data_IF_983706085922
#
_entry.id   IF_983706085922
#
_cell.length_a   1.000
_cell.length_b   1.000
_cell.length_c   1.000
_cell.angle_alpha   90.00
_cell.angle_beta   90.00
_cell.angle_gamma   90.00
#
_symmetry.space_group_name_H-M   'P 1'
#
loop_
_entity.id
_entity.type
_entity.pdbx_description
1 polymer ?
#
# COMPACT_ATOMS: atom_id res chain seq x y z
N UNK A 1 -22.68 19.33 65.72
CA UNK A 1 -24.14 19.26 64.66
C UNK A 1 -23.66 21.37 64.40
N UNK A 2 -23.89 21.42 63.33
CA UNK A 2 -23.65 21.14 61.80
C UNK A 2 -22.50 20.75 61.31
N UNK A 3 -22.21 19.88 60.50
CA UNK A 3 -21.42 20.00 59.32
C UNK A 3 -21.92 20.27 58.19
N UNK A 4 -20.81 21.57 57.42
CA UNK A 4 -21.07 23.01 56.59
C UNK A 4 -20.84 21.58 55.03
N UNK A 5 -21.89 21.23 54.58
CA UNK A 5 -22.10 20.70 53.38
C UNK A 5 -21.47 21.74 52.11
N UNK A 6 -20.36 21.51 51.99
CA UNK A 6 -19.93 22.58 50.81
C UNK A 6 -20.59 21.65 49.30
N UNK A 7 -21.40 22.50 49.37
CA UNK A 7 -21.96 21.95 47.32
C UNK A 7 -21.16 21.74 46.59
N UNK A 8 -20.68 20.98 46.12
CA UNK A 8 -19.98 20.70 45.00
C UNK A 8 -20.08 21.76 43.75
N UNK A 9 -19.14 22.67 43.52
CA UNK A 9 -19.66 23.17 42.01
C UNK A 9 -19.86 22.43 41.29
N UNK A 10 -20.83 22.49 40.19
CA UNK A 10 -20.89 21.82 39.25
C UNK A 10 -20.12 22.67 38.18
N UNK A 11 -19.30 22.54 37.93
CA UNK A 11 -18.06 22.77 36.89
C UNK A 11 -18.90 23.07 35.87
N UNK A 12 -19.23 23.77 35.25
CA UNK A 12 -19.91 24.52 33.94
C UNK A 12 -18.91 24.53 33.36
N UNK A 13 -19.12 23.03 32.57
CA UNK A 13 -18.10 22.94 30.84
C UNK A 13 -18.64 23.73 30.33
N UNK A 14 -17.85 24.76 29.64
CA UNK A 14 -18.80 25.89 28.84
C UNK A 14 -18.59 25.02 27.51
N UNK A 15 -19.77 25.06 27.06
CA UNK A 15 -20.72 24.30 25.68
C UNK A 15 -20.41 25.60 24.95
N UNK A 16 -19.68 25.05 23.87
CA UNK A 16 -20.25 26.07 22.47
C UNK A 16 -21.28 25.57 21.95
N UNK A 17 -23.09 26.03 22.13
CA UNK A 17 -23.61 25.77 21.42
C UNK A 17 -23.64 26.73 20.37
N UNK A 18 -23.28 25.58 19.16
CA UNK A 18 -23.55 26.23 17.77
C UNK A 18 -24.92 26.46 17.13
N UNK A 19 -25.58 27.39 17.31
CA UNK A 19 -27.10 27.39 16.85
C UNK A 19 -27.31 27.48 15.21
N UNK A 20 -26.57 27.22 14.14
CA UNK A 20 -26.57 26.88 12.70
C UNK A 20 -25.81 26.07 12.07
N UNK A 21 -25.57 24.91 12.87
CA UNK A 21 -25.27 23.50 11.94
C UNK A 21 -26.13 23.15 10.84
N UNK A 22 -26.22 23.72 9.59
CA UNK A 22 -26.78 22.82 9.01
C UNK A 22 -26.65 21.33 8.71
N UNK A 23 -27.79 20.48 8.91
CA UNK A 23 -28.08 19.67 8.83
C UNK A 23 -27.45 18.48 8.19
N UNK A 24 -25.82 17.74 8.78
CA UNK A 24 -24.88 16.85 7.64
C UNK A 24 -26.15 16.34 6.33
N UNK A 25 -25.91 15.68 5.77
CA UNK A 25 -26.97 15.31 4.41
C UNK A 25 -26.95 13.89 5.24
N UNK A 26 -28.12 13.47 5.07
CA UNK A 26 -28.20 12.12 5.63
C UNK A 26 -28.55 11.07 4.89
N UNK A 27 -28.43 9.80 5.19
CA UNK A 27 -28.35 8.68 4.26
C UNK A 27 -27.61 8.18 3.27
N UNK A 28 -27.91 7.71 2.07
CA UNK A 28 -26.81 6.75 1.44
C UNK A 28 -26.10 7.50 0.27
N UNK A 29 -27.15 8.47 -0.27
CA UNK A 29 -26.78 9.57 -1.18
C UNK A 29 -25.51 10.27 -0.85
N UNK A 30 -25.80 10.56 1.14
CA UNK A 30 -24.71 11.42 1.50
C UNK A 30 -23.45 11.24 1.84
N UNK A 31 -23.18 9.98 1.24
CA UNK A 31 -21.96 8.93 1.12
C UNK A 31 -21.64 9.08 -0.22
N UNK A 32 -22.49 8.47 -1.24
CA UNK A 32 -22.50 8.60 -2.72
C UNK A 32 -21.69 9.90 -3.17
N UNK A 33 -21.90 11.11 -2.56
CA UNK A 33 -21.66 12.27 -3.51
C UNK A 33 -20.80 13.34 -2.23
N UNK A 34 -20.48 12.32 -1.53
CA UNK A 34 -19.27 13.36 -0.85
C UNK A 34 -18.32 13.71 -1.22
N UNK A 35 -17.50 15.20 -0.66
CA UNK A 35 -16.19 15.40 -1.08
C UNK A 35 -15.60 15.63 -0.05
N UNK A 36 -15.82 15.57 1.55
CA UNK A 36 -15.54 15.05 2.94
C UNK A 36 -14.29 14.02 2.46
N UNK A 37 -13.20 14.61 3.08
CA UNK A 37 -11.83 13.60 3.21
C UNK A 37 -12.05 12.71 4.22
N UNK A 38 -13.04 12.78 5.33
CA UNK A 38 -13.24 11.40 6.35
C UNK A 38 -13.93 10.73 5.75
N UNK A 39 -15.19 10.89 5.01
CA UNK A 39 -15.96 9.93 4.53
C UNK A 39 -15.53 9.12 3.67
N UNK A 40 -14.66 10.13 2.61
CA UNK A 40 -13.92 9.45 1.41
C UNK A 40 -13.33 8.45 2.10
N UNK A 41 -12.38 8.85 3.20
CA UNK A 41 -11.63 7.68 3.63
C UNK A 41 -12.00 6.75 4.34
N UNK A 42 -12.58 6.75 4.92
CA UNK A 42 -13.97 5.59 5.72
C UNK A 42 -14.27 4.61 4.61
N UNK A 43 -14.65 5.55 3.39
CA UNK A 43 -15.10 4.52 1.98
C UNK A 43 -13.75 3.74 1.59
N UNK A 44 -12.61 4.04 1.41
CA UNK A 44 -11.88 3.71 1.14
C UNK A 44 -11.70 2.47 2.04
N UNK A 45 -11.19 2.76 3.21
CA UNK A 45 -11.28 1.76 4.56
C UNK A 45 -12.05 0.68 4.50
N UNK A 46 -13.44 0.79 3.98
CA UNK A 46 -14.24 -0.16 4.57
C UNK A 46 -14.10 -0.97 3.18
N UNK A 47 -14.50 -0.93 1.67
CA UNK A 47 -14.03 -1.21 0.20
C UNK A 47 -12.75 -2.13 0.47
N UNK A 48 -11.56 -1.90 0.76
CA UNK A 48 -10.40 -2.24 0.78
C UNK A 48 -10.88 -3.64 1.69
N UNK A 49 -10.83 -3.00 2.92
CA UNK A 49 -11.19 -3.77 3.76
C UNK A 49 -11.92 -5.41 2.98
N UNK A 50 -12.87 -5.41 2.50
CA UNK A 50 -13.47 -6.57 1.52
C UNK A 50 -13.49 -6.88 0.76
N UNK A 51 -11.97 -6.31 0.31
CA UNK A 51 -11.43 -6.82 -0.98
C UNK A 51 -10.21 -7.96 0.00
N UNK A 52 -9.51 -6.86 1.21
CA UNK A 52 -9.14 -8.06 2.09
C UNK A 52 -9.11 -9.17 2.52
N UNK A 53 -10.61 -9.34 3.08
CA UNK A 53 -11.65 -10.71 2.94
C UNK A 53 -11.79 -11.47 1.81
N UNK A 54 -11.61 -10.99 0.34
CA UNK A 54 -11.83 -12.07 -0.52
C UNK A 54 -10.45 -12.57 -0.96
N UNK A 55 -9.41 -11.29 -0.98
CA UNK A 55 -8.37 -11.95 -1.01
C UNK A 55 -7.47 -13.14 -0.25
N UNK A 56 -8.24 -13.43 1.39
CA UNK A 56 -7.81 -14.81 2.20
C UNK A 56 -8.99 -15.49 1.89
N UNK A 57 -10.19 -15.50 1.18
CA UNK A 57 -11.00 -16.35 1.05
C UNK A 57 -10.17 -17.49 0.29
N UNK A 58 -10.13 -16.53 -1.23
CA UNK A 58 -8.72 -17.09 -2.04
C UNK A 58 -7.81 -17.67 -1.83
N UNK A 59 -6.71 -16.85 -0.91
CA UNK A 59 -5.44 -17.55 -0.41
C UNK A 59 -5.87 -18.84 0.59
N UNK A 60 -6.75 -18.86 1.32
CA UNK A 60 -7.40 -19.93 1.94
C UNK A 60 -7.82 -20.96 1.22
N UNK A 61 -8.02 -21.12 -0.04
CA UNK A 61 -8.80 -21.96 -1.02
C UNK A 61 -7.32 -23.06 -1.56
N UNK A 62 -6.48 -22.13 -2.40
CA UNK A 62 -5.11 -22.02 -2.51
C UNK A 62 -4.72 -22.91 -1.29
N UNK A 63 -4.25 -22.63 -0.01
CA UNK A 63 -3.78 -23.15 1.03
C UNK A 63 -4.70 -24.11 1.52
N UNK A 64 -5.56 -24.97 0.98
CA UNK A 64 -6.42 -26.30 1.47
C UNK A 64 -6.27 -26.94 0.02
N UNK A 65 -5.71 -26.04 -1.15
CA UNK A 65 -5.30 -27.58 -2.28
C UNK A 65 -3.97 -27.84 -1.62
N UNK A 66 -3.14 -27.07 -1.22
CA UNK A 66 -1.93 -27.63 -1.30
C UNK A 66 -1.89 -28.28 -0.03
N UNK A 67 -2.79 -28.48 0.97
CA UNK A 67 -2.33 -28.91 2.14
C UNK A 67 -1.61 -30.82 2.38
N UNK A 68 -1.87 -31.28 1.31
CA UNK A 68 -1.01 -32.80 0.96
C UNK A 68 -1.19 -33.07 -0.75
N UNK A 69 -0.12 -33.76 -0.82
CA UNK A 69 0.12 -33.82 -2.27
C UNK A 69 -0.88 -34.56 -2.92
N UNK A 70 -0.97 -34.33 -4.51
CA UNK A 70 -2.00 -34.84 -5.07
C UNK A 70 -3.86 -34.64 -4.98
N UNK A 71 -4.03 -33.48 -3.68
CA UNK A 71 -5.10 -32.84 -4.08
C UNK A 71 -5.74 -32.64 -4.84
N UNK A 72 -7.71 -32.40 -5.14
CA UNK A 72 -8.03 -32.28 -6.08
C UNK A 72 -9.47 -31.36 -5.79
N UNK A 73 -9.12 -30.89 -4.36
CA UNK A 73 -9.84 -29.56 -4.40
C UNK A 73 -10.43 -28.90 -5.55
N UNK A 74 -9.29 -28.22 -6.37
CA UNK A 74 -9.15 -27.33 -7.54
C UNK A 74 -8.41 -27.94 -8.53
N UNK A 75 -8.94 -27.49 -9.86
CA UNK A 75 -8.23 -27.73 -11.12
C UNK A 75 -7.05 -26.85 -11.69
N UNK A 76 -5.84 -27.31 -12.19
CA UNK A 76 -5.09 -26.46 -12.37
C UNK A 76 -4.85 -24.70 -12.49
N UNK A 77 -5.85 -24.74 -13.58
CA UNK A 77 -6.62 -23.71 -14.37
C UNK A 77 -7.30 -22.51 -13.06
N UNK A 78 -8.02 -23.22 -12.13
CA UNK A 78 -8.66 -22.60 -11.21
C UNK A 78 -7.47 -22.35 -10.39
N UNK A 79 -6.32 -22.98 -9.81
CA UNK A 79 -5.37 -22.52 -8.79
C UNK A 79 -4.56 -21.45 -9.52
N UNK A 80 -4.33 -21.70 -10.91
CA UNK A 80 -3.70 -20.54 -11.63
C UNK A 80 -4.39 -18.87 -11.58
N UNK A 81 -5.77 -19.32 -11.69
CA UNK A 81 -6.73 -18.33 -11.34
C UNK A 81 -6.89 -17.53 -10.32
N UNK A 82 -6.81 -18.18 -9.21
CA UNK A 82 -7.22 -17.78 -7.72
C UNK A 82 -5.70 -17.70 -7.47
N UNK A 83 -4.25 -17.93 -8.01
CA UNK A 83 -2.88 -17.31 -7.52
C UNK A 83 -3.06 -15.29 -7.85
N UNK A 84 -3.63 -16.02 -9.26
CA UNK A 84 -3.67 -14.58 -10.05
C UNK A 84 -4.17 -13.04 -9.46
N UNK A 85 -5.53 -13.90 -9.49
CA UNK A 85 -6.63 -13.09 -8.14
C UNK A 85 -6.11 -12.62 -6.91
N UNK A 86 -5.49 -13.50 -6.14
CA UNK A 86 -5.38 -12.80 -4.75
C UNK A 86 -4.32 -11.93 -4.71
N UNK A 87 -3.00 -12.55 -5.91
CA UNK A 87 -1.96 -11.49 -5.85
C UNK A 87 -2.48 -9.79 -6.35
N UNK A 88 -3.38 -9.86 -7.51
CA UNK A 88 -3.77 -8.79 -7.84
C UNK A 88 -4.75 -7.61 -6.96
N UNK A 89 -5.60 -8.89 -6.17
CA UNK A 89 -6.46 -8.39 -5.13
C UNK A 89 -5.80 -7.61 -3.70
N UNK A 90 -4.75 -8.08 -3.28
CA UNK A 90 -4.01 -7.87 -2.22
C UNK A 90 -3.00 -6.48 -2.50
N UNK A 91 -2.24 -6.53 -3.84
CA UNK A 91 -1.39 -5.21 -4.28
C UNK A 91 -2.60 -4.36 -4.63
N UNK A 92 -3.26 -4.24 -5.53
CA UNK A 92 -3.58 -3.52 -6.19
C UNK A 92 -5.30 -2.73 -5.62
N UNK A 93 -6.02 -3.75 -5.16
CA UNK A 93 -7.13 -3.30 -4.44
C UNK A 93 -7.04 -3.46 -2.68
N UNK A 94 -6.24 -4.05 -2.53
CA UNK A 94 -6.11 -3.29 -0.95
C UNK A 94 -5.21 -2.95 -0.42
N UNK A 95 -3.63 -3.31 -0.33
CA UNK A 95 -2.96 -2.45 0.45
C UNK A 95 -2.39 -1.78 0.26
N UNK A 96 -2.21 -0.92 -1.18
CA UNK A 96 -2.14 0.12 -1.69
C UNK A 96 -3.31 1.49 -1.27
N UNK A 97 -4.68 1.25 -2.08
CA UNK A 97 -5.47 1.88 -1.54
C UNK A 97 -6.22 2.06 -0.05
N UNK A 98 -5.81 1.11 0.98
CA UNK A 98 -5.68 1.47 2.18
C UNK A 98 -5.08 2.44 2.97
N UNK A 99 -3.61 2.16 2.78
CA UNK A 99 -2.97 3.23 2.95
C UNK A 99 -3.36 4.97 2.74
N UNK A 100 -4.00 4.55 1.27
CA UNK A 100 -4.79 5.90 0.64
C UNK A 100 -5.89 6.79 1.71
N UNK A 101 -6.88 5.35 1.98
CA UNK A 101 -7.54 5.91 2.71
C UNK A 101 -7.22 6.16 4.33
N UNK A 102 -5.97 6.04 4.94
CA UNK A 102 -5.74 6.67 5.41
C UNK A 102 -5.25 8.02 5.72
N UNK A 103 -3.91 8.02 4.63
CA UNK A 103 -3.80 9.12 3.96
C UNK A 103 -4.89 10.36 3.94
N UNK A 104 -6.03 9.68 3.59
CA UNK A 104 -6.95 10.87 2.99
C UNK A 104 -7.68 11.26 4.33
N UNK A 105 -7.94 10.09 5.51
CA UNK A 105 -8.36 10.48 6.56
C UNK A 105 -7.91 11.45 7.63
N UNK A 106 -6.42 11.18 7.64
CA UNK A 106 -5.63 11.63 8.66
C UNK A 106 -4.53 12.77 8.11
N UNK A 107 -4.17 13.12 6.46
CA UNK A 107 -3.74 14.06 6.28
C UNK A 107 -3.77 15.61 6.70
N UNK A 108 -4.96 15.70 6.30
CA UNK A 108 -5.36 17.23 6.41
C UNK A 108 -5.81 17.21 7.96
N UNK A 109 -6.27 16.67 8.68
CA UNK A 109 -6.33 16.87 10.17
C UNK A 109 -4.98 16.71 10.87
N UNK A 110 -4.00 16.00 10.00
CA UNK A 110 -2.33 16.12 11.12
C UNK A 110 -1.66 17.35 10.32
N UNK A 111 -1.76 18.13 9.34
CA UNK A 111 -1.30 18.99 8.84
C UNK A 111 -2.17 20.54 9.19
N UNK A 112 -3.06 20.31 9.80
CA UNK A 112 -3.99 21.62 10.33
C UNK A 112 -4.97 21.86 9.39
N UNK A 113 -5.03 21.40 7.67
CA UNK A 113 -6.02 21.39 7.12
C UNK A 113 -7.79 21.56 7.09
N UNK A 114 -8.49 22.01 6.43
CA UNK A 114 -9.92 21.92 6.67
C UNK A 114 -10.40 20.70 5.92
N UNK A 115 -9.46 20.61 4.68
CA UNK A 115 -9.59 19.61 3.44
C UNK A 115 -8.90 19.39 3.11
N UNK A 116 -8.67 18.14 1.82
CA UNK A 116 -7.59 18.21 0.69
C UNK A 116 -8.09 19.62 -0.21
N UNK A 117 -6.86 19.27 -0.97
CA UNK A 117 -6.62 20.63 -1.78
C UNK A 117 -7.84 20.34 -2.97
N UNK A 118 -7.56 19.35 -3.45
CA UNK A 118 -9.00 18.83 -4.66
C UNK A 118 -10.36 17.63 -4.01
N UNK A 119 -11.19 18.02 -3.36
CA UNK A 119 -11.88 17.61 -2.62
C UNK A 119 -12.71 16.55 -3.61
N UNK A 120 -13.10 17.46 -4.64
CA UNK A 120 -14.26 16.82 -6.03
C UNK A 120 -13.37 15.25 -6.98
N UNK A 121 -11.98 15.77 -7.20
CA UNK A 121 -11.26 14.64 -7.67
C UNK A 121 -10.55 13.55 -6.45
N UNK A 122 -10.61 13.86 -4.93
CA UNK A 122 -10.57 13.06 -4.47
C UNK A 122 -11.66 11.94 -4.32
N UNK A 123 -12.69 12.56 -4.30
CA UNK A 123 -14.12 11.44 -4.57
C UNK A 123 -14.12 10.51 -5.91
N UNK A 124 -13.60 11.17 -6.96
CA UNK A 124 -13.68 10.69 -8.35
C UNK A 124 -12.29 9.36 -8.10
N UNK A 125 -11.22 9.90 -7.25
CA UNK A 125 -9.99 8.76 -7.13
C UNK A 125 -11.19 7.35 -6.58
N UNK A 126 -11.47 7.43 -5.48
CA UNK A 126 -12.39 6.55 -4.65
C UNK A 126 -12.98 5.28 -5.90
N UNK A 127 -14.19 6.33 -6.34
CA UNK A 127 -15.03 5.76 -7.86
C UNK A 127 -14.52 5.32 -8.49
N UNK A 128 -13.41 5.50 -8.84
CA UNK A 128 -12.21 4.34 -9.94
C UNK A 128 -11.94 3.15 -9.62
N UNK A 129 -11.13 3.22 -8.20
CA UNK A 129 -10.82 2.15 -7.86
C UNK A 129 -11.77 0.96 -7.29
N UNK A 130 -12.88 1.81 -6.59
CA UNK A 130 -14.20 0.84 -6.77
C UNK A 130 -14.88 0.07 -7.74
N UNK A 131 -14.74 0.92 -9.02
CA UNK A 131 -15.23 0.25 -10.34
C UNK A 131 -14.14 -0.72 -11.06
N UNK A 132 -12.99 -0.23 -10.93
CA UNK A 132 -11.56 -1.34 -11.48
C UNK A 132 -11.51 -2.41 -10.84
N UNK A 133 -11.78 -2.33 -9.03
CA UNK A 133 -12.49 -3.75 -8.38
C UNK A 133 -13.29 -4.46 -8.90
N UNK A 134 -15.07 -3.89 -8.62
CA UNK A 134 -15.64 -4.55 -9.15
C UNK A 134 -15.92 -5.07 -11.00
N UNK A 135 -14.59 -4.88 -11.69
CA UNK A 135 -14.73 -4.89 -13.15
C UNK A 135 -14.03 -6.10 -13.04
N UNK A 136 -12.85 -6.21 -12.53
CA UNK A 136 -11.89 -6.91 -12.27
C UNK A 136 -12.66 -8.62 -11.79
N UNK A 137 -13.75 -8.65 -10.67
CA UNK A 137 -14.08 -9.55 -10.05
C UNK A 137 -15.07 -9.88 -10.47
N UNK A 138 -15.84 -9.34 -11.93
CA UNK A 138 -16.34 -9.51 -12.82
C UNK A 138 -15.98 -10.54 -13.95
N UNK A 139 -14.48 -11.07 -13.80
CA UNK A 139 -13.82 -11.36 -14.65
C UNK A 139 -13.92 -13.18 -13.62
N UNK A 140 -14.53 -13.62 -12.78
CA UNK A 140 -14.96 -14.82 -12.12
C UNK A 140 -15.81 -15.20 -12.32
N UNK A 141 -16.58 -14.73 -13.39
CA UNK A 141 -18.13 -15.28 -14.01
C UNK A 141 -18.04 -15.26 -15.47
N UNK A 142 -16.89 -15.20 -16.32
CA UNK A 142 -16.17 -15.69 -17.32
C UNK A 142 -15.33 -16.28 -17.25
N UNK A 143 -14.24 -15.56 -17.05
CA UNK A 143 -12.80 -16.45 -17.21
C UNK A 143 -11.91 -15.41 -16.56
N UNK A 144 -11.25 -15.89 -15.34
CA UNK A 144 -10.26 -14.73 -14.02
C UNK A 144 -8.79 -15.06 -15.46
N UNK A 145 -7.78 -14.43 -15.23
CA UNK A 145 -6.53 -14.08 -15.44
C UNK A 145 -5.68 -14.94 -15.11
N UNK A 146 -5.05 -15.40 -15.53
CA UNK A 146 -4.11 -16.94 -15.15
C UNK A 146 -2.58 -16.81 -15.21
N UNK A 147 -2.31 -15.41 -15.85
CA UNK A 147 -1.00 -15.25 -16.32
C UNK A 147 -0.08 -14.92 -15.05
N UNK A 148 -0.40 -15.20 -13.34
CA UNK A 148 0.05 -14.36 -12.35
C UNK A 148 -0.64 -12.32 -12.41
N UNK A 149 -0.12 -12.10 -11.03
CA UNK A 149 -0.42 -10.98 -10.79
C UNK A 149 0.93 -9.52 -11.44
N UNK A 150 1.88 -10.67 -12.12
CA UNK A 150 2.76 -9.61 -13.01
C UNK A 150 2.66 -9.85 -14.59
N UNK A 151 1.27 -10.91 -14.76
CA UNK A 151 0.83 -10.70 -16.39
C UNK A 151 2.25 -10.71 -17.72
N UNK A 152 3.11 -11.55 -17.29
CA UNK A 152 4.14 -11.42 -17.85
C UNK A 152 3.33 -12.37 -19.62
N UNK A 153 3.99 -11.37 -20.60
CA UNK A 153 4.30 -12.32 -21.77
C UNK A 153 5.51 -12.64 -21.89
N UNK A 154 5.20 -13.83 -22.64
CA UNK A 154 4.08 -14.26 -23.51
C UNK A 154 2.78 -14.67 -23.21
N UNK A 155 3.00 -14.91 -22.46
CA UNK A 155 1.58 -16.45 -21.10
C UNK A 155 0.50 -15.05 -20.97
N UNK A 156 0.64 -13.66 -21.49
CA UNK A 156 -0.66 -12.85 -21.10
C UNK A 156 -0.85 -12.29 -22.58
N UNK A 157 -0.20 -12.70 -23.76
CA UNK A 157 -1.33 -12.75 -25.08
C UNK A 157 -1.92 -13.06 -25.33
N UNK A 158 -2.96 -13.01 -26.47
CA UNK A 158 -3.87 -13.62 -26.76
C UNK A 158 -3.96 -15.25 -27.28
N UNK A 159 -2.64 -15.20 -27.77
CA UNK A 159 -2.18 -16.72 -28.44
C UNK A 159 -1.88 -17.70 -26.92
N UNK A 160 -1.57 -17.22 -25.93
CA UNK A 160 -2.01 -18.38 -24.66
C UNK A 160 -3.24 -18.00 -23.93
N UNK A 161 -3.57 -17.03 -23.60
CA UNK A 161 -4.28 -16.22 -22.84
C UNK A 161 -5.90 -15.76 -23.75
N UNK A 162 -6.47 -16.25 -24.22
CA UNK A 162 -7.75 -15.55 -25.30
C UNK A 162 -8.60 -15.57 -24.54
N UNK A 163 -8.62 -15.90 -23.28
CA UNK A 163 -10.03 -15.47 -22.28
C UNK A 163 -10.11 -14.21 -22.13
N UNK A 164 -11.13 -13.02 -22.07
CA UNK A 164 -11.43 -11.59 -21.56
C UNK A 164 -10.57 -11.13 -19.95
N UNK A 165 -10.49 -12.32 -19.78
CA UNK A 165 -9.41 -12.05 -18.05
C UNK A 165 -8.55 -11.22 -18.02
N UNK A 166 -7.73 -11.36 -18.77
CA UNK A 166 -6.29 -10.87 -18.96
C UNK A 166 -6.91 -9.07 -19.77
N UNK A 167 -8.08 -9.01 -20.36
CA UNK A 167 -8.49 -8.00 -20.95
C UNK A 167 -9.40 -7.11 -19.41
N UNK A 168 -9.53 -7.46 -18.76
CA UNK A 168 -10.28 -7.39 -16.94
C UNK A 168 -9.53 -6.85 -16.33
N UNK A 169 -8.37 -7.76 -16.31
CA UNK A 169 -7.07 -7.35 -15.61
C UNK A 169 -6.27 -5.79 -15.82
N UNK A 170 -6.48 -5.49 -17.13
CA UNK A 170 -5.32 -4.60 -17.87
C UNK A 170 -6.71 -3.50 -17.37
N UNK A 171 -8.17 -3.76 -17.75
CA UNK A 171 -8.97 -2.54 -17.63
C UNK A 171 -8.74 -2.08 -15.68
N UNK A 172 -8.76 -2.88 -15.04
CA UNK A 172 -9.17 -3.05 -13.51
C UNK A 172 -7.01 -1.94 -13.36
N UNK A 173 -5.97 -2.53 -13.96
CA UNK A 173 -4.86 -1.76 -13.60
C UNK A 173 -5.16 0.07 -14.07
N UNK A 174 -5.89 0.48 -15.43
CA UNK A 174 -5.82 1.60 -15.37
C UNK A 174 -6.86 2.31 -14.73
N UNK A 175 -7.99 1.82 -14.05
CA UNK A 175 -8.77 2.78 -13.62
C UNK A 175 -7.84 2.85 -12.43
N UNK A 176 -7.45 1.60 -11.80
CA UNK A 176 -6.96 1.95 -10.41
C UNK A 176 -5.67 2.65 -10.33
N UNK A 177 -5.03 2.96 -11.69
CA UNK A 177 -3.86 3.54 -11.57
C UNK A 177 -4.03 4.65 -11.79
N UNK A 178 -5.33 5.19 -12.54
CA UNK A 178 -5.78 6.63 -12.56
C UNK A 178 -6.22 7.20 -11.16
N UNK A 179 -6.51 6.14 -10.33
CA UNK A 179 -7.32 6.36 -9.00
C UNK A 179 -6.09 7.27 -8.45
N UNK A 180 -5.14 5.95 -8.19
CA UNK A 180 -3.86 6.28 -7.30
C UNK A 180 -3.52 7.96 -8.16
N UNK A 181 -2.69 8.12 -9.11
CA UNK A 181 -2.34 9.13 -9.89
C UNK A 181 -2.95 10.58 -9.50
N UNK A 182 -4.42 10.49 -9.44
CA UNK A 182 -5.17 11.66 -9.17
C UNK A 182 -5.22 12.03 -7.84
N UNK A 183 -5.31 10.68 -6.31
CA UNK A 183 -4.84 11.00 -5.35
C UNK A 183 -3.92 11.30 -4.36
N UNK A 184 -2.45 10.84 -5.77
CA UNK A 184 -0.99 11.28 -5.05
C UNK A 184 -0.57 12.47 -5.59
N UNK A 185 -1.26 13.32 -6.83
CA UNK A 185 -1.43 14.79 -7.15
C UNK A 185 -2.32 15.17 -5.93
N UNK A 186 -3.32 14.74 -5.86
CA UNK A 186 -3.72 15.41 -4.63
C UNK A 186 -3.30 15.37 -3.17
N UNK A 187 -2.90 14.67 -3.07
CA UNK A 187 -1.88 14.72 -1.79
C UNK A 187 -0.80 15.45 -1.49
N UNK A 188 -0.04 15.78 -2.61
CA UNK A 188 1.47 16.84 -2.77
C UNK A 188 0.94 17.89 -2.56
N UNK A 189 -0.67 18.07 -3.35
CA UNK A 189 -0.77 19.54 -3.74
C UNK A 189 -1.53 19.87 -2.01
N UNK A 190 -2.11 19.01 -2.02
CA UNK A 190 -2.57 19.14 0.10
C UNK A 190 -1.23 19.37 0.81
N UNK A 191 -0.36 18.19 1.09
CA UNK A 191 0.14 18.83 1.93
C UNK A 191 1.68 19.96 1.68
N UNK A 192 1.87 20.32 0.38
CA UNK A 192 3.06 21.31 -0.03
C UNK A 192 2.12 22.68 -0.01
N UNK A 193 0.80 23.08 -0.09
CA UNK A 193 0.46 23.96 0.12
C UNK A 193 -0.50 24.77 1.00
N UNK A 194 -1.26 23.46 1.95
CA UNK A 194 -2.36 23.76 2.91
C UNK A 194 -1.65 23.40 4.42
N UNK A 195 -0.54 23.45 4.62
CA UNK A 195 -0.13 23.33 5.84
C UNK A 195 -0.40 24.19 6.95
N UNK A 196 -0.89 24.39 7.85
CA UNK A 196 -0.95 25.15 9.50
C UNK A 196 0.04 25.99 9.52
N UNK A 197 0.11 27.33 9.16
CA UNK A 197 0.80 28.39 9.43
C UNK A 197 2.14 27.69 10.63
N UNK A 198 3.73 27.96 10.71
CA UNK A 198 3.84 28.00 11.36
C UNK A 198 4.27 26.73 11.39
N UNK A 199 4.04 25.63 10.51
CA UNK A 199 4.43 24.34 10.43
C UNK A 199 5.50 24.04 9.30
N UNK A 200 7.01 24.28 9.88
CA UNK A 200 7.61 23.99 8.65
C UNK A 200 7.77 22.44 8.46
N UNK A 201 8.43 22.36 7.56
CA UNK A 201 9.11 20.62 6.85
C UNK A 201 9.54 19.95 7.97
N UNK A 202 10.53 20.49 8.67
CA UNK A 202 11.56 20.08 10.04
C UNK A 202 10.39 19.35 11.00
N UNK A 203 9.11 20.01 11.03
CA UNK A 203 7.69 19.58 12.27
C UNK A 203 6.67 18.59 11.77
N UNK A 204 6.90 18.48 10.65
CA UNK A 204 5.66 17.55 9.99
C UNK A 204 5.43 16.32 10.24
N UNK A 205 4.25 15.77 10.75
CA UNK A 205 4.40 14.62 11.12
C UNK A 205 4.86 13.12 10.42
N UNK A 206 5.57 12.33 10.89
CA UNK A 206 6.27 11.58 10.22
C UNK A 206 5.29 10.57 9.18
N UNK A 207 3.54 10.51 9.70
CA UNK A 207 2.96 9.82 8.64
C UNK A 207 2.97 10.74 7.23
N UNK A 208 3.05 12.12 7.73
CA UNK A 208 2.82 13.08 6.59
C UNK A 208 3.68 12.94 6.04
N UNK A 209 5.33 12.70 6.16
CA UNK A 209 6.44 12.71 5.41
C UNK A 209 6.24 11.10 4.92
N UNK A 210 5.78 10.09 5.24
CA UNK A 210 5.82 9.00 4.19
C UNK A 210 4.70 8.92 3.11
N UNK A 211 3.66 9.41 3.10
CA UNK A 211 2.03 9.70 2.45
C UNK A 211 3.33 11.06 1.62
N UNK A 212 3.47 11.71 1.88
CA UNK A 212 4.56 13.10 0.57
C UNK A 212 5.05 11.82 -0.34
N UNK A 213 6.31 11.04 0.29
CA UNK A 213 7.18 10.16 -0.79
C UNK A 213 6.24 9.18 -1.61
N UNK A 214 5.36 8.08 -0.69
CA UNK A 214 4.39 7.43 -1.22
C UNK A 214 3.85 8.41 -2.42
N UNK A 215 3.34 9.26 -2.46
CA UNK A 215 2.22 10.12 -4.06
C UNK A 215 3.77 10.36 -4.93
N UNK A 216 5.07 10.85 -4.39
CA UNK A 216 6.03 11.21 -5.39
C UNK A 216 6.39 9.98 -6.36
N UNK A 217 6.35 8.58 -5.64
CA UNK A 217 6.55 7.51 -6.33
C UNK A 217 5.44 7.18 -7.42
N UNK A 218 4.01 7.23 -6.88
CA UNK A 218 3.25 6.99 -7.36
C UNK A 218 3.02 7.68 -8.58
N UNK A 219 3.40 8.86 -8.46
CA UNK A 219 3.17 10.26 -9.90
C UNK A 219 5.01 9.79 -11.16
N UNK A 220 5.83 9.82 -10.34
CA UNK A 220 6.65 8.71 -11.33
C UNK A 220 6.70 7.47 -12.00
N UNK A 221 6.31 6.74 -11.24
CA UNK A 221 6.25 4.96 -12.02
C UNK A 221 5.29 4.44 -11.99
N UNK A 222 4.05 4.86 -11.65
CA UNK A 222 2.97 4.77 -12.09
C UNK A 222 2.27 4.60 -14.11
N UNK A 223 3.33 5.73 -14.33
CA UNK A 223 3.09 6.03 -15.77
C UNK A 223 3.90 4.47 -16.81
N UNK A 224 4.28 3.92 -16.20
CA UNK A 224 5.37 3.07 -16.57
C UNK A 224 4.55 1.83 -16.77
N UNK A 225 3.91 1.17 -15.91
CA UNK A 225 2.90 0.30 -15.78
C UNK A 225 1.44 0.59 -17.06
N UNK A 226 1.28 1.99 -16.91
CA UNK A 226 -0.15 2.08 -17.32
C UNK A 226 0.24 1.92 -18.80
N UNK A 227 1.74 2.67 -19.46
CA UNK A 227 1.94 2.22 -20.75
C UNK A 227 2.09 0.73 -21.14
N UNK A 228 3.28 -0.07 -20.00
CA UNK A 228 3.37 -1.64 -20.32
C UNK A 228 1.59 -2.05 -20.36
N UNK A 229 0.92 -2.03 -20.11
CA UNK A 229 -0.97 -2.63 -20.13
C UNK A 229 -1.37 -2.05 -21.29
N UNK A 230 -1.13 -0.63 -22.05
CA UNK A 230 -1.42 0.15 -22.95
C UNK A 230 -0.67 -0.98 -24.42
N UNK A 231 0.07 -1.20 -24.14
CA UNK A 231 0.85 -1.95 -25.15
C UNK A 231 0.49 -3.39 -25.12
N UNK A 232 0.30 -4.05 -23.96
CA UNK A 232 0.03 -5.57 -23.94
C UNK A 232 -2.09 -5.56 -24.48
N UNK A 233 -2.79 -4.44 -24.08
CA UNK A 233 -3.91 -4.05 -25.04
C UNK A 233 -3.92 -4.37 -26.12
N UNK A 234 -2.80 -3.67 -26.73
CA UNK A 234 -3.00 -3.20 -28.20
C UNK A 234 -2.27 -4.68 -28.91
N UNK A 235 -1.13 -5.23 -28.46
CA UNK A 235 -1.01 -6.44 -28.99
C UNK A 235 -2.06 -7.77 -29.21
N UNK A 236 -2.85 -7.39 -28.04
CA UNK A 236 -4.05 -8.60 -27.57
C UNK A 236 -4.90 -8.54 -28.98
N UNK A 237 -5.45 -6.88 -29.26
CA UNK A 237 -6.37 -6.25 -30.03
C UNK A 237 -6.58 -5.89 -30.61
N UNK A 238 -5.08 -5.26 -30.89
CA UNK A 238 -5.03 -4.14 -32.51
C UNK A 238 -3.96 -4.49 -33.03
N UNK A 239 -3.18 -5.95 -33.39
CA UNK A 239 -2.38 -6.31 -33.75
C UNK A 239 -1.24 -5.63 -33.89
N UNK A 240 -0.82 -5.20 -32.70
CA UNK A 240 0.48 -4.89 -32.36
C UNK A 240 1.52 -6.14 -31.88
N UNK A 241 2.96 -5.45 -31.56
CA UNK A 241 3.96 -6.55 -31.70
C UNK A 241 5.27 -6.18 -30.59
N UNK A 242 4.60 -5.72 -29.91
CA UNK A 242 5.28 -5.16 -28.63
C UNK A 242 6.51 -6.25 -28.02
N UNK A 243 5.75 -7.01 -27.87
CA UNK A 243 6.32 -8.03 -26.48
C UNK A 243 5.93 -9.40 -27.01
N UNK A 244 5.60 -9.48 -28.75
CA UNK A 244 6.06 -10.76 -29.57
C UNK A 244 7.09 -10.76 -30.06
N UNK A 245 7.97 -11.42 -30.04
CA UNK A 245 9.73 -11.84 -30.77
C UNK A 245 9.35 -12.14 -32.37
N UNK A 246 7.88 -12.92 -32.63
CA UNK A 246 7.44 -13.18 -34.00
C UNK A 246 7.56 -11.50 -34.85
N UNK A 247 6.89 -10.51 -34.28
CA UNK A 247 7.05 -9.27 -35.04
C UNK A 247 7.85 -8.26 -34.35
N UNK A 248 8.80 -8.80 -33.98
CA UNK A 248 10.23 -8.19 -33.84
C UNK A 248 10.07 -7.23 -32.50
N UNK A 249 8.97 -7.83 -31.43
CA UNK A 249 9.40 -7.50 -30.26
C UNK A 249 10.39 -7.69 -29.11
N UNK A 250 9.78 -7.33 -27.46
CA UNK A 250 10.89 -8.04 -26.72
C UNK A 250 9.92 -8.32 -25.33
N UNK A 251 9.63 -9.63 -25.11
CA UNK A 251 8.99 -9.85 -23.64
C UNK A 251 9.82 -9.12 -22.62
N UNK A 252 11.00 -9.25 -22.57
CA UNK A 252 11.63 -8.47 -21.30
C UNK A 252 11.47 -6.89 -21.30
N UNK A 253 10.68 -5.95 -22.32
CA UNK A 253 10.50 -4.97 -22.02
C UNK A 253 9.18 -4.80 -21.20
N UNK A 254 8.46 -5.58 -21.02
CA UNK A 254 7.55 -5.65 -20.24
C UNK A 254 8.20 -6.06 -18.60
N UNK A 255 9.04 -6.79 -18.65
CA UNK A 255 9.63 -7.20 -17.46
C UNK A 255 10.26 -5.67 -17.20
N UNK A 256 10.77 -5.16 -17.87
CA UNK A 256 11.51 -3.63 -17.05
C UNK A 256 10.71 -2.66 -16.87
N UNK A 257 9.42 -2.54 -17.44
CA UNK A 257 8.47 -1.43 -17.51
C UNK A 257 7.41 -1.82 -16.19
N UNK A 258 7.11 -3.13 -16.29
CA UNK A 258 6.69 -3.45 -14.79
C UNK A 258 7.06 -3.40 -13.44
N UNK A 259 8.42 -3.83 -13.96
CA UNK A 259 9.49 -3.76 -12.24
C UNK A 259 10.16 -2.05 -12.11
N UNK A 260 9.77 -1.50 -12.99
CA UNK A 260 10.01 -0.11 -12.60
C UNK A 260 9.43 0.50 -12.33
N UNK A 261 7.57 0.31 -12.61
CA UNK A 261 6.33 0.58 -11.56
C UNK A 261 6.77 -0.26 -10.25
N UNK A 262 7.28 -1.65 -10.09
CA UNK A 262 6.62 -2.78 -9.26
C UNK A 262 7.13 -2.36 -8.43
N UNK A 263 8.90 -2.34 -8.23
CA UNK A 263 9.91 -1.99 -7.42
C UNK A 263 9.40 -0.78 -6.55
N UNK A 264 9.65 0.46 -7.34
CA UNK A 264 8.67 1.86 -6.27
C UNK A 264 7.28 1.77 -5.62
N UNK A 265 6.53 0.40 -6.16
CA UNK A 265 5.08 0.20 -5.85
C UNK A 265 5.47 -0.70 -4.33
N UNK A 266 6.27 -1.40 -4.51
CA UNK A 266 6.58 -2.05 -2.77
C UNK A 266 6.73 -1.13 -1.68
N UNK A 267 7.39 0.04 -2.24
CA UNK A 267 7.70 1.00 -1.10
C UNK A 267 6.97 2.04 -0.90
N UNK A 268 5.68 2.40 -1.62
CA UNK A 268 4.63 3.28 -1.86
C UNK A 268 3.35 1.67 -0.38
N UNK A 269 3.76 0.82 -0.44
CA UNK A 269 3.28 -0.28 -0.19
C UNK A 269 3.71 -0.45 1.59
N UNK A 270 4.34 0.30 1.55
CA UNK A 270 5.16 -0.31 3.37
C UNK A 270 5.60 1.40 4.23
N UNK A 271 6.01 2.33 2.99
CA UNK A 271 5.81 3.58 3.37
C UNK A 271 5.04 4.05 4.16
N UNK A 272 3.59 4.19 4.03
CA UNK A 272 2.88 4.43 4.84
C UNK A 272 2.71 3.80 6.34
N UNK A 273 2.76 2.74 6.32
CA UNK A 273 2.35 1.88 7.35
C UNK A 273 4.00 1.86 8.25
N UNK A 274 5.06 2.22 7.66
CA UNK A 274 6.64 2.73 8.91
C UNK A 274 6.16 4.61 9.34
N UNK A 275 5.04 5.44 8.41
CA UNK A 275 4.92 6.45 8.77
C UNK A 275 3.76 6.42 10.13
N UNK A 276 2.45 5.15 9.93
CA UNK A 276 1.82 4.76 11.31
C UNK A 276 2.50 4.73 12.47
N UNK A 277 3.53 3.53 12.42
CA UNK A 277 4.16 2.99 13.57
C UNK A 277 4.93 4.51 13.88
N UNK A 278 5.36 5.56 13.45
CA UNK A 278 6.17 6.25 13.80
C UNK A 278 5.18 7.11 14.63
N UNK A 279 4.28 7.08 14.56
CA UNK A 279 3.00 8.07 15.49
C UNK A 279 2.55 7.23 16.30
N UNK A 280 2.74 6.02 16.59
CA UNK A 280 2.14 5.04 17.66
C UNK A 280 2.67 4.75 18.50
N UNK A 281 4.48 4.68 17.91
CA UNK A 281 5.25 4.14 18.92
C UNK A 281 5.67 4.88 20.24
N UNK A 282 6.04 7.12 20.42
CA UNK A 282 6.35 7.57 20.86
C UNK A 282 5.00 7.60 22.04
N UNK A 283 3.71 7.40 21.37
CA UNK A 283 2.52 7.80 22.39
C UNK A 283 2.97 6.54 23.43
N UNK A 284 2.79 5.42 23.15
CA UNK A 284 2.92 4.56 24.22
C UNK A 284 3.73 4.00 24.63
N UNK A 285 5.15 5.07 24.30
CA UNK A 285 6.50 4.29 24.88
C UNK A 285 6.78 6.40 25.82
N UNK A 286 5.21 7.01 25.70
CA UNK A 286 5.46 8.16 26.06
C UNK A 286 7.29 9.07 26.14
N UNK A 287 7.66 9.26 24.92
CA UNK A 287 8.75 9.58 24.96
C UNK A 287 8.51 9.90 23.49
N UNK A 288 9.13 11.34 22.61
CA UNK A 288 9.47 11.61 21.88
C UNK A 288 9.89 10.43 20.63
N UNK A 289 9.76 10.79 19.49
CA UNK A 289 10.23 9.58 18.37
C UNK A 289 11.80 10.23 18.12
N UNK A 290 12.76 9.06 18.92
CA UNK A 290 13.80 9.02 18.72
C UNK A 290 14.02 9.22 17.07
N UNK A 291 15.56 10.46 17.23
CA UNK A 291 16.20 10.66 15.31
C UNK A 291 14.99 11.32 14.27
N UNK A 292 13.93 11.57 14.90
CA UNK A 292 12.97 12.32 13.83
C UNK A 292 13.54 12.66 12.35
N UNK A 293 14.67 13.79 12.52
CA UNK A 293 15.42 14.01 11.18
C UNK A 293 15.94 12.92 10.22
N UNK A 294 16.82 11.97 10.80
CA UNK A 294 17.11 10.38 10.23
C UNK A 294 16.05 9.92 9.88
N UNK A 295 14.36 9.69 10.37
CA UNK A 295 13.76 8.94 10.35
C UNK A 295 13.18 9.48 8.95
N UNK A 296 12.94 10.77 8.63
CA UNK A 296 12.26 11.64 7.75
C UNK A 296 13.22 11.64 6.29
N UNK A 297 14.84 11.79 6.89
CA UNK A 297 15.63 11.81 5.64
C UNK A 297 15.79 10.35 5.02
N UNK A 298 15.69 8.65 5.99
CA UNK A 298 15.17 7.57 5.52
C UNK A 298 14.43 7.70 4.64
N UNK A 299 13.16 7.92 5.10
CA UNK A 299 12.04 8.02 4.18
C UNK A 299 12.65 8.80 2.73
N UNK A 300 12.88 9.95 2.29
CA UNK A 300 13.46 10.41 1.38
C UNK A 300 14.34 9.61 0.21
N UNK A 301 15.67 9.01 1.28
CA UNK A 301 16.39 8.44 0.51
C UNK A 301 15.95 6.62 -0.12
N UNK A 302 14.65 6.03 0.63
CA UNK A 302 14.22 5.07 -0.30
C UNK A 302 13.23 5.44 -0.95
N UNK A 303 12.68 6.39 -1.09
CA UNK A 303 11.95 6.89 -2.46
C UNK A 303 12.99 7.10 -3.46
N UNK A 304 14.00 7.69 -3.64
CA UNK A 304 14.94 8.05 -4.51
C UNK A 304 15.83 6.91 -4.88
N UNK A 305 16.47 5.85 -3.87
CA UNK A 305 16.86 4.64 -4.68
C UNK A 305 15.92 3.44 -4.97
N UNK A 306 14.62 3.16 -4.34
CA UNK A 306 13.66 2.86 -4.99
C UNK A 306 13.58 2.60 -6.71
N UNK A 307 13.66 4.06 -7.28
CA UNK A 307 13.82 4.13 -8.62
C UNK A 307 15.00 3.35 -9.26
N UNK A 308 15.85 2.82 -8.65
CA UNK A 308 17.27 2.77 -8.63
C UNK A 308 17.12 1.15 -8.99
N UNK A 309 16.45 0.36 -8.53
CA UNK A 309 16.65 -1.46 -7.94
C UNK A 309 16.05 -2.13 -8.82
N UNK A 310 15.07 -1.81 -9.15
CA UNK A 310 14.01 -2.42 -10.32
C UNK A 310 13.96 -3.82 -10.65
N UNK A 311 15.28 -3.94 -11.85
CA UNK A 311 15.95 -4.67 -12.52
C UNK A 311 16.36 -6.22 -11.18
N UNK A 312 16.59 -6.09 -10.25
CA UNK A 312 16.68 -6.85 -9.36
C UNK A 312 15.73 -8.13 -9.27
N UNK A 313 14.39 -8.36 -9.63
CA UNK A 313 13.14 -9.12 -10.04
C UNK A 313 13.76 -9.48 -10.89
N UNK A 314 14.67 -8.92 -11.99
CA UNK A 314 15.18 -9.91 -13.44
C UNK A 314 16.39 -10.84 -13.40
N UNK A 315 16.85 -11.03 -12.29
CA UNK A 315 18.29 -11.43 -12.04
C UNK A 315 18.57 -12.83 -12.77
N UNK A 316 17.38 -13.79 -12.79
CA UNK A 316 17.05 -14.74 -13.90
C UNK A 316 17.11 -14.21 -15.41
N UNK A 317 17.35 -13.14 -15.96
CA UNK A 317 17.08 -13.02 -17.56
C UNK A 317 18.54 -12.78 -17.97
N UNK A 318 18.86 -13.11 -19.30
CA UNK A 318 19.72 -13.08 -19.72
C UNK A 318 19.97 -11.33 -19.97
N UNK A 319 20.95 -10.94 -18.90
CA UNK A 319 21.48 -9.46 -18.38
C UNK A 319 23.06 -10.13 -18.01
N UNK A 320 23.80 -9.13 -18.54
CA UNK A 320 25.45 -8.70 -18.71
C UNK A 320 25.80 -8.67 -16.79
N UNK A 321 26.77 -9.27 -16.83
CA UNK A 321 27.03 -9.66 -14.90
C UNK A 321 27.49 -8.33 -14.27
N UNK A 322 28.14 -6.82 -14.99
CA UNK A 322 27.93 -5.67 -14.94
C UNK A 322 26.75 -4.95 -14.48
N UNK A 323 25.90 -5.10 -15.37
CA UNK A 323 24.13 -4.77 -14.79
C UNK A 323 24.09 -5.75 -13.39
N UNK A 324 24.00 -6.40 -13.12
CA UNK A 324 23.34 -7.54 -12.55
C UNK A 324 24.11 -7.24 -10.95
N UNK A 325 25.03 -7.10 -10.78
CA UNK A 325 26.17 -6.02 -9.82
C UNK A 325 25.80 -4.88 -9.60
N UNK A 326 25.42 -3.84 -10.28
CA UNK A 326 24.73 -2.85 -10.24
C UNK A 326 23.58 -2.77 -9.56
N UNK A 327 22.91 -3.69 -9.89
CA UNK A 327 21.36 -3.80 -9.56
C UNK A 327 21.28 -4.42 -7.82
N UNK A 328 22.34 -5.32 -7.40
CA UNK A 328 22.70 -6.21 -6.26
C UNK A 328 23.21 -5.23 -5.23
N UNK A 329 24.15 -4.32 -5.74
CA UNK A 329 24.70 -3.27 -4.77
C UNK A 329 24.04 -2.28 -4.54
N UNK A 330 23.02 -1.82 -5.77
CA UNK A 330 22.15 -0.41 -5.61
C UNK A 330 20.76 -1.13 -4.46
N UNK A 331 20.94 -2.52 -4.83
CA UNK A 331 19.36 -3.01 -3.65
C UNK A 331 20.21 -3.15 -2.31
N UNK A 332 21.56 -3.49 -2.01
CA UNK A 332 22.05 -3.27 -1.07
C UNK A 332 22.16 -2.00 0.32
N UNK A 333 22.08 -1.09 -0.73
CA UNK A 333 22.11 0.24 -0.56
C UNK A 333 20.61 1.13 0.10
N UNK A 334 19.25 0.47 -0.11
CA UNK A 334 18.34 0.40 0.55
C UNK A 334 18.12 -0.11 1.68
N UNK A 335 18.66 -0.84 2.28
CA UNK A 335 18.97 -1.66 3.10
C UNK A 335 19.07 -0.70 4.45
N UNK A 336 20.48 -0.01 3.88
CA UNK A 336 21.13 1.16 5.06
C UNK A 336 19.29 2.14 5.42
N UNK A 337 19.04 2.96 5.06
CA UNK A 337 17.69 3.83 4.99
C UNK A 337 16.97 2.98 6.27
N UNK A 338 16.71 2.03 5.83
CA UNK A 338 15.52 1.00 6.55
C UNK A 338 16.01 0.45 7.64
N UNK A 339 17.06 0.06 7.81
CA UNK A 339 17.82 0.05 9.09
C UNK A 339 17.66 0.92 10.00
N UNK A 340 18.11 2.15 9.79
CA UNK A 340 18.20 3.50 10.31
C UNK A 340 16.70 3.39 10.81
N UNK A 341 15.51 3.05 10.06
CA UNK A 341 14.15 3.47 10.44
C UNK A 341 13.95 1.97 12.01
N UNK A 342 14.65 0.98 11.50
CA UNK A 342 14.21 0.12 12.59
C UNK A 342 14.61 0.71 13.87
N UNK A 343 16.39 0.78 13.78
CA UNK A 343 16.90 1.42 14.87
C UNK A 343 16.41 2.44 16.10
N UNK A 344 16.48 3.00 15.05
CA UNK A 344 15.48 4.42 15.85
C UNK A 344 13.94 4.26 16.74
N UNK A 345 13.20 3.41 15.92
CA UNK A 345 12.08 2.82 16.36
C UNK A 345 12.25 1.79 18.04
N UNK A 346 13.10 1.12 17.57
CA UNK A 346 13.58 0.56 18.96
C UNK A 346 14.31 1.34 20.00
N UNK A 347 15.04 2.70 19.71
CA UNK A 347 15.56 3.43 20.70
C UNK A 347 14.07 4.32 21.19
N UNK A 348 13.57 4.19 20.27
CA UNK A 348 11.65 5.37 21.13
C UNK A 348 11.48 4.12 21.92
N UNK A 349 11.26 2.99 22.19
CA UNK A 349 10.81 2.33 22.71
C UNK A 349 11.62 2.51 23.96
N UNK A 350 13.37 2.23 24.07
CA UNK A 350 14.01 2.23 24.72
C UNK A 350 14.12 3.36 26.15
N UNK A 351 14.10 2.64 27.61
CA UNK A 351 13.55 3.47 28.35
C UNK A 351 12.42 4.50 28.33
N UNK A 352 11.38 4.10 27.53
CA UNK A 352 10.11 4.27 27.32
C UNK A 352 9.26 4.12 28.52
N UNK A 353 7.65 4.47 29.35
CA UNK A 353 6.92 4.21 30.05
C UNK A 353 6.10 3.27 28.99
N UNK A 354 6.20 1.78 28.87
CA UNK A 354 5.77 1.40 27.94
C UNK A 354 4.37 1.45 28.48
N UNK A 355 3.23 1.80 27.24
CA UNK A 355 1.31 1.21 27.58
C UNK A 355 1.45 0.11 26.88
N UNK A 356 1.32 -1.20 27.02
CA UNK A 356 0.95 -2.51 26.81
C UNK A 356 -0.89 -2.25 26.25
N UNK A 357 -1.13 -1.46 24.84
CA UNK A 357 -2.57 -1.96 24.53
C UNK A 357 -2.42 -2.53 23.04
N UNK A 358 -3.70 -2.62 22.53
CA UNK A 358 -3.89 -3.53 20.79
C UNK A 358 -2.86 -2.61 19.76
N UNK A 359 -2.99 -1.30 19.53
CA UNK A 359 -2.24 -0.68 18.67
C UNK A 359 -0.63 -0.54 18.82
N UNK A 360 0.01 -0.96 20.17
CA UNK A 360 1.43 -1.00 20.45
C UNK A 360 1.79 -2.31 20.14
N UNK A 361 1.06 -3.79 20.41
CA UNK A 361 1.18 -4.80 19.58
C UNK A 361 1.39 -5.08 18.65
N UNK A 362 0.42 -4.56 17.40
CA UNK A 362 0.53 -4.58 15.89
C UNK A 362 1.75 -3.88 15.98
N UNK A 363 1.87 -2.37 15.99
CA UNK A 363 2.71 -1.75 15.66
C UNK A 363 4.69 -2.07 16.04
N UNK A 364 4.24 -2.75 17.29
CA UNK A 364 5.88 -3.62 18.24
C UNK A 364 6.61 -4.82 17.06
N UNK A 365 4.96 -5.75 16.83
CA UNK A 365 5.71 -6.82 16.16
C UNK A 365 6.14 -6.57 14.64
N UNK A 366 5.95 -5.20 13.56
CA UNK A 366 6.10 -4.75 12.53
C UNK A 366 7.43 -4.70 12.28
N UNK A 367 8.11 -4.09 13.45
CA UNK A 367 9.77 -4.08 13.28
C UNK A 367 10.29 -5.34 13.36
N UNK A 368 9.77 -6.19 14.00
CA UNK A 368 10.12 -7.83 13.86
C UNK A 368 9.99 -8.67 13.13
N UNK A 369 8.84 -8.72 12.72
CA UNK A 369 8.44 -9.86 11.40
C UNK A 369 9.22 -9.30 9.72
N UNK A 370 9.03 -7.76 10.15
CA UNK A 370 9.82 -7.02 9.13
C UNK A 370 11.69 -7.12 8.60
N UNK A 371 12.12 -6.97 9.97
CA UNK A 371 13.27 -7.42 9.96
C UNK A 371 13.88 -9.15 9.34
N UNK A 372 12.96 -10.11 9.81
CA UNK A 372 13.18 -11.43 9.44
C UNK A 372 13.20 -11.59 8.00
N UNK A 373 11.85 -10.46 7.42
CA UNK A 373 12.01 -10.52 6.05
C UNK A 373 12.75 -9.63 5.60
N UNK A 374 13.42 -8.76 5.93
CA UNK A 374 14.39 -8.04 5.65
C UNK A 374 16.07 -8.59 5.34
N UNK A 375 16.27 -9.24 6.47
CA UNK A 375 16.99 -10.29 5.82
C UNK A 375 17.17 -11.10 4.85
N UNK A 376 15.42 -12.00 4.87
CA UNK A 376 15.79 -12.78 3.52
C UNK A 376 16.08 -11.96 2.29
N UNK A 377 15.37 -10.70 2.16
CA UNK A 377 15.27 -9.77 1.40
C UNK A 377 16.78 -9.36 0.93
N UNK A 378 17.69 -8.98 2.06
CA UNK A 378 19.23 -9.21 1.45
C UNK A 378 19.81 -10.04 0.63
N UNK A 379 19.44 -11.55 1.01
CA UNK A 379 19.69 -13.02 0.23
C UNK A 379 19.46 -12.69 -1.55
N UNK A 380 18.36 -12.43 -1.23
CA UNK A 380 17.39 -12.42 -2.91
C UNK A 380 18.46 -11.37 -3.69
N UNK A 381 18.90 -10.56 -2.66
CA UNK A 381 19.35 -9.03 -3.50
C UNK A 381 20.90 -9.96 -4.37
N UNK A 382 21.50 -10.73 -4.02
CA UNK A 382 22.56 -11.53 -4.07
C UNK A 382 21.95 -12.09 -5.59
N UNK A 383 22.59 -11.87 -6.67
CA UNK A 383 21.87 -12.56 -7.54
C UNK A 383 22.54 -13.77 -7.98
N UNK A 384 23.75 -14.05 -7.90
CA UNK A 384 24.18 -15.74 -7.85
C UNK A 384 23.79 -16.63 -7.08
N UNK A 385 22.75 -15.76 -5.72
CA UNK A 385 22.11 -16.87 -4.27
C UNK A 385 20.47 -16.67 -4.68
N UNK A 386 20.00 -15.41 -5.39
CA UNK A 386 18.60 -15.84 -6.28
C UNK A 386 18.65 -16.60 -7.48
N UNK A 387 19.41 -16.49 -8.42
CA UNK A 387 19.37 -17.86 -9.50
C UNK A 387 19.53 -19.30 -8.89
N UNK A 388 19.30 -19.29 -7.61
CA UNK A 388 18.73 -20.60 -6.95
C UNK A 388 17.49 -20.40 -5.83
N UNK A 389 16.94 -18.98 -5.80
CA UNK A 389 16.04 -18.38 -5.21
C UNK A 389 14.83 -18.18 -6.02
N UNK A 390 15.03 -17.70 -6.48
CA UNK A 390 13.51 -16.80 -7.62
C UNK A 390 13.05 -17.71 -7.95
N UNK A 391 11.37 -17.88 -8.24
CA UNK A 391 10.09 -17.95 -8.40
C UNK A 391 10.01 -19.43 -7.40
N UNK A 392 11.10 -19.64 -6.18
CA UNK A 392 10.54 -20.35 -5.61
C UNK A 392 9.72 -20.19 -4.27
N UNK A 393 8.86 -20.74 -3.57
CA UNK A 393 8.44 -20.42 -2.02
C UNK A 393 9.23 -19.74 -1.25
N UNK A 394 10.71 -19.57 -1.35
CA UNK A 394 11.81 -18.54 -0.42
C UNK A 394 10.97 -17.20 -0.75
N UNK A 395 11.13 -16.83 -1.97
CA UNK A 395 10.22 -15.47 -2.85
C UNK A 395 9.03 -15.57 -2.13
N UNK A 396 8.51 -15.98 -2.13
CA UNK A 396 6.60 -15.79 -1.84
C UNK A 396 6.76 -16.15 -0.47
N UNK A 397 7.89 -16.67 0.35
CA UNK A 397 7.72 -16.02 2.00
C UNK A 397 8.46 -15.31 2.46
N UNK A 398 9.75 -14.60 1.84
CA UNK A 398 10.53 -13.33 1.90
C UNK A 398 9.26 -12.07 1.68
N UNK A 399 8.25 -11.98 0.52
CA UNK A 399 7.52 -10.65 0.08
C UNK A 399 6.41 -10.69 1.06
N UNK A 400 5.68 -12.09 1.42
CA UNK A 400 4.64 -11.87 2.54
C UNK A 400 5.26 -11.86 4.02
N UNK A 401 6.48 -11.83 4.04
CA UNK A 401 7.18 -11.69 5.52
C UNK A 401 7.36 -10.14 5.87
N UNK A 402 7.48 -9.63 4.40
CA UNK A 402 7.52 -7.72 4.15
C UNK A 402 6.59 -7.26 4.13
N UNK A 403 5.62 -7.79 3.57
CA UNK A 403 4.08 -6.88 2.84
C UNK A 403 3.09 -6.95 3.89
N UNK A 404 2.98 -8.27 4.65
CA UNK A 404 1.93 -8.76 5.87
C UNK A 404 2.31 -8.00 6.87
N UNK A 405 3.87 -8.85 7.06
CA UNK A 405 4.67 -8.52 8.28
C UNK A 405 4.56 -6.61 8.85
N UNK A 406 5.45 -6.20 7.17
CA UNK A 406 5.20 -4.51 7.22
C UNK A 406 3.80 -4.26 6.83
N UNK A 407 3.36 -4.19 6.45
CA UNK A 407 2.35 -3.44 5.70
C UNK A 407 0.95 -3.30 6.69
N UNK A 408 0.54 -4.48 6.37
CA UNK A 408 -0.70 -5.24 7.53
C UNK A 408 -0.66 -4.84 8.74
N UNK A 409 0.32 -5.30 9.45
CA UNK A 409 0.23 -5.19 10.97
C UNK A 409 0.83 -3.68 11.05
N UNK A 410 1.41 -3.08 10.12
CA UNK A 410 1.10 -1.17 10.29
C UNK A 410 -0.46 -0.30 10.10
N UNK A 411 -1.15 -1.48 8.95
CA UNK A 411 -2.20 -1.09 8.65
C UNK A 411 -3.56 -1.78 9.93
N UNK A 412 -3.45 -2.40 10.41
CA UNK A 412 -4.07 -3.00 12.07
C UNK A 412 -3.34 -1.91 13.23
N UNK A 413 -2.27 -1.82 13.66
CA UNK A 413 -2.04 -0.38 14.29
C UNK A 413 -2.51 0.44 13.97
N UNK A 414 -2.38 1.31 13.30
CA UNK A 414 -3.35 2.48 12.46
C UNK A 414 -5.10 2.41 12.84
N UNK A 415 -5.17 1.36 12.32
CA UNK A 415 -6.67 1.06 12.58
C UNK A 415 -7.23 0.89 13.67
N UNK A 416 -6.76 0.43 14.69
CA UNK A 416 -6.82 0.20 16.26
C UNK A 416 -6.58 1.35 16.60
N UNK A 417 -5.47 2.01 16.31
CA UNK A 417 -5.00 3.61 17.34
C UNK A 417 -5.98 4.68 16.95
N UNK A 418 -6.59 4.65 15.51
CA UNK A 418 -7.26 5.78 14.81
C UNK A 418 -8.59 5.65 14.72
N UNK A 419 -9.40 4.54 14.95
CA UNK A 419 -10.53 3.65 15.57
C UNK A 419 -11.14 4.73 15.85
N UNK A 420 -11.25 5.05 17.23
CA UNK A 420 -12.03 6.25 18.21
C UNK A 420 -11.68 8.12 17.14
N UNK A 421 -11.35 7.79 16.56
CA UNK A 421 -11.12 9.32 16.06
C UNK A 421 -11.90 9.35 15.00
N UNK A 422 -11.93 7.65 14.28
CA UNK A 422 -13.16 7.89 13.18
C UNK A 422 -14.70 7.80 13.58
N UNK A 423 -14.85 7.02 14.17
CA UNK A 423 -16.20 5.91 15.11
C UNK A 423 -17.09 6.90 16.28
N UNK A 424 -15.63 7.74 16.90
CA UNK A 424 -16.27 8.01 18.77
C UNK A 424 -16.40 7.01 19.38
N UNK A 425 -15.87 5.70 19.44
CA UNK A 425 -15.82 4.48 19.82
C UNK A 425 -14.66 3.72 20.21
N UNK A 426 -14.25 3.25 21.34
CA UNK A 426 -12.96 2.40 21.65
C UNK A 426 -13.68 1.17 20.88
N UNK A 427 -12.28 0.24 20.36
CA UNK A 427 -12.72 -1.50 20.50
C UNK A 427 -12.43 -2.07 21.34
N UNK A 428 -13.13 -3.19 21.40
CA UNK A 428 -13.16 -4.16 22.22
C UNK A 428 -12.25 -4.29 23.14
#
# INVERSE_FOLDING_TARGET
>A
MEAGTRTARQLIRPEVVLHDLKPAPRGWLAWLTTTDHKKIGILYLFATFLFFVLGGVEALIMRLQLAQPDNTLVTPETYNGLATVHGTTMIFLFIVPVLAGFGNYLVPLMIGARDMAFPRLNALSFWLLLFGGVAFYCSLFFEPPQAGWTMYPPLSDDSFSAGGGVDAWIFMIHLTGLSSMLGAINFVATIQNMRAPGMSWGRMPLFVWTILIYAYLLIVALPAVAAAVTMLLTDRHFGTAFFDPSGGGDPLLWQHLFWFFGHPEVYVMVLPAFGMISEILPVFARKPIFGYKAIAASTVAIGFLSLLVWAHHMFATPTATVVLAFFMLSSFAIAVPTGIKIFNWLATLWRGHIVMKTPLYFAAALPGLFVIGGISGVMLAIFPVDWQLTDTYFVVAHLHYVLFGGSVFGIFAGLYYWFPKMSGRLLS
#
